data_IF_237667299232
#
_entry.id   IF_237667299232
#
_cell.length_a   1.000
_cell.length_b   1.000
_cell.length_c   1.000
_cell.angle_alpha   90.00
_cell.angle_beta   90.00
_cell.angle_gamma   90.00
#
_symmetry.space_group_name_H-M   'P 1'
#
loop_
_entity.id
_entity.type
_entity.pdbx_description
1 polymer ?
#
# COMPACT_ATOMS: atom_id res chain seq x y z
N UNK A 1 -3.06 -55.93 0.73
CA UNK A 1 -2.77 -54.69 -0.29
C UNK A 1 -2.92 -53.63 1.04
N UNK A 2 -1.71 -52.66 0.75
CA UNK A 2 -1.49 -51.47 1.24
C UNK A 2 -2.08 -49.94 0.74
N UNK A 3 -3.06 -49.39 1.34
CA UNK A 3 -4.50 -48.49 1.24
C UNK A 3 -3.27 -47.45 1.79
N UNK A 4 -2.22 -46.64 0.98
CA UNK A 4 -1.44 -45.08 1.41
C UNK A 4 -2.62 -44.12 1.23
N UNK A 5 -3.02 -43.98 2.21
CA UNK A 5 -3.26 -42.44 1.98
C UNK A 5 -3.03 -41.34 1.50
N UNK A 6 -3.83 -40.95 0.14
CA UNK A 6 -3.32 -39.71 -0.52
C UNK A 6 -3.73 -38.80 0.02
N UNK A 7 -5.11 -38.84 1.06
CA UNK A 7 -6.15 -38.03 0.92
C UNK A 7 -5.29 -36.28 1.34
N UNK A 8 -4.36 -36.45 2.68
CA UNK A 8 -3.60 -35.63 2.86
C UNK A 8 -2.75 -34.97 2.12
N UNK A 9 -2.17 -35.70 1.42
CA UNK A 9 -1.18 -35.65 0.19
C UNK A 9 -1.90 -34.95 -0.71
N UNK A 10 -3.11 -34.62 -1.04
CA UNK A 10 -3.96 -34.42 -1.97
C UNK A 10 -4.23 -33.27 -2.16
N UNK A 11 -4.88 -33.16 -0.86
CA UNK A 11 -5.28 -31.81 -0.17
C UNK A 11 -4.02 -30.79 0.27
N UNK A 12 -2.81 -31.28 0.67
CA UNK A 12 -2.08 -30.21 0.52
C UNK A 12 -1.65 -29.47 -0.26
N UNK A 13 -1.78 -30.54 -1.87
CA UNK A 13 -1.24 -29.95 -3.15
C UNK A 13 -2.57 -28.84 -3.65
N UNK A 14 -3.74 -29.30 -3.25
CA UNK A 14 -4.53 -28.40 -3.98
C UNK A 14 -4.29 -27.48 -3.34
N UNK A 15 -3.85 -27.20 -1.88
CA UNK A 15 -4.05 -25.77 -1.10
C UNK A 15 -2.98 -24.83 -1.36
N UNK A 16 -1.65 -25.54 -1.57
CA UNK A 16 -0.89 -24.54 -2.17
C UNK A 16 -1.01 -24.11 -3.97
N UNK A 17 -1.48 -25.27 -4.67
CA UNK A 17 -2.44 -24.57 -6.05
C UNK A 17 -3.14 -23.54 -5.59
N UNK A 18 -4.06 -23.18 -4.97
CA UNK A 18 -5.06 -22.51 -4.36
C UNK A 18 -3.89 -21.23 -4.15
N UNK A 19 -3.33 -20.85 -2.93
CA UNK A 19 -2.44 -19.84 -2.93
C UNK A 19 -1.44 -19.52 -3.87
N UNK A 20 -0.80 -20.25 -4.98
CA UNK A 20 -0.14 -20.18 -5.92
C UNK A 20 -1.57 -19.21 -6.94
N UNK A 21 -2.35 -19.23 -7.09
CA UNK A 21 -3.17 -19.01 -7.82
C UNK A 21 -3.86 -17.31 -7.34
N UNK A 22 -3.71 -17.28 -6.17
CA UNK A 22 -4.14 -16.00 -5.19
C UNK A 22 -2.78 -15.35 -5.74
N UNK A 23 -1.51 -15.51 -5.26
CA UNK A 23 -0.56 -14.36 -5.28
C UNK A 23 -0.15 -14.49 -6.81
N UNK A 24 -0.39 -15.22 -7.61
CA UNK A 24 -0.52 -14.82 -9.56
C UNK A 24 -1.67 -13.58 -9.65
N UNK A 25 -3.03 -13.69 -8.84
CA UNK A 25 -4.05 -12.93 -8.77
C UNK A 25 -3.58 -11.70 -8.58
N UNK A 26 -2.66 -11.36 -7.40
CA UNK A 26 -2.71 -10.49 -7.03
C UNK A 26 -1.14 -9.58 -7.26
N UNK A 27 -0.12 -10.41 -8.33
CA UNK A 27 0.62 -9.52 -8.94
C UNK A 27 0.34 -8.85 -10.03
N UNK A 28 -0.64 -9.48 -10.67
CA UNK A 28 -1.46 -9.07 -12.14
C UNK A 28 -1.94 -7.81 -11.72
N UNK A 29 -2.85 -7.95 -10.49
CA UNK A 29 -3.46 -6.83 -9.82
C UNK A 29 -2.64 -5.95 -9.55
N UNK A 30 -1.33 -5.78 -9.21
CA UNK A 30 -0.36 -4.64 -8.78
C UNK A 30 -0.15 -4.19 -10.16
N UNK A 31 0.54 -4.87 -10.76
CA UNK A 31 1.27 -4.84 -12.27
C UNK A 31 -0.19 -3.85 -13.35
N UNK A 32 -1.41 -4.03 -13.05
CA UNK A 32 -2.26 -3.57 -13.91
C UNK A 32 -2.09 -2.17 -13.38
N UNK A 33 -2.09 -1.89 -11.83
CA UNK A 33 -2.37 -0.80 -10.98
C UNK A 33 -1.47 -0.12 -11.46
N UNK A 34 0.10 -0.28 -11.43
CA UNK A 34 1.17 0.50 -11.92
C UNK A 34 1.07 0.99 -13.10
N UNK A 35 0.38 -0.20 -14.23
CA UNK A 35 0.37 0.60 -15.81
C UNK A 35 -0.85 1.67 -15.78
N UNK A 36 -1.72 1.52 -14.72
CA UNK A 36 -2.77 2.95 -14.26
C UNK A 36 -2.44 3.89 -14.15
N UNK A 37 -1.16 4.06 -13.12
CA UNK A 37 -0.80 4.98 -12.30
C UNK A 37 0.56 5.99 -13.44
N UNK A 38 1.55 4.89 -14.34
CA UNK A 38 1.88 5.50 -15.40
C UNK A 38 1.42 6.37 -16.04
N UNK A 39 0.06 5.68 -17.01
CA UNK A 39 -0.51 6.93 -17.70
C UNK A 39 -1.53 7.42 -17.05
N UNK A 40 -1.73 7.61 -15.82
CA UNK A 40 -2.28 9.10 -15.23
C UNK A 40 -1.24 9.73 -15.11
N UNK A 41 -0.12 9.94 -14.27
CA UNK A 41 1.12 10.27 -14.24
C UNK A 41 1.51 11.14 -15.68
N UNK A 42 1.77 10.18 -16.71
CA UNK A 42 1.59 11.61 -18.23
C UNK A 42 0.64 11.71 -18.52
N UNK A 43 -1.01 12.32 -17.87
CA UNK A 43 -1.94 12.77 -18.07
C UNK A 43 -1.60 14.32 -16.98
N UNK A 44 -0.61 14.38 -16.20
CA UNK A 44 -0.44 15.31 -15.91
C UNK A 44 0.43 15.99 -15.58
N UNK A 45 1.76 15.28 -16.09
CA UNK A 45 2.56 16.05 -16.70
C UNK A 45 3.32 15.70 -18.08
N UNK A 46 4.00 16.72 -18.58
CA UNK A 46 4.89 16.46 -19.84
C UNK A 46 6.11 16.62 -19.99
N UNK A 47 6.35 16.95 -18.41
CA UNK A 47 8.54 16.85 -17.75
C UNK A 47 8.59 15.40 -17.47
N UNK A 48 9.90 14.80 -18.02
CA UNK A 48 10.30 13.81 -17.68
C UNK A 48 10.50 13.69 -16.19
N UNK A 49 11.16 14.72 -15.44
CA UNK A 49 12.20 14.66 -14.39
C UNK A 49 10.03 14.49 -13.63
N UNK A 50 9.40 15.71 -13.52
CA UNK A 50 8.07 15.53 -13.03
C UNK A 50 7.88 14.23 -12.92
N UNK A 51 7.48 13.76 -14.44
CA UNK A 51 7.02 12.01 -13.86
C UNK A 51 7.46 11.39 -13.15
N UNK A 52 9.01 11.17 -13.24
CA UNK A 52 9.84 9.85 -12.75
C UNK A 52 9.66 9.98 -11.22
N UNK A 53 9.78 11.51 -10.68
CA UNK A 53 9.38 11.71 -9.06
C UNK A 53 8.46 11.86 -8.60
N UNK A 54 7.15 11.78 -9.31
CA UNK A 54 5.88 11.25 -8.87
C UNK A 54 5.38 9.65 -9.01
N UNK A 55 6.14 9.25 -10.23
CA UNK A 55 5.37 7.50 -10.25
C UNK A 55 6.77 6.64 -9.38
N UNK A 56 7.74 7.75 -8.91
CA UNK A 56 8.79 6.56 -7.92
C UNK A 56 8.44 6.83 -6.52
N UNK A 57 7.63 8.24 -6.27
CA UNK A 57 6.67 8.37 -5.39
C UNK A 57 5.54 7.32 -5.16
N UNK A 58 4.48 7.09 -6.24
CA UNK A 58 3.46 6.07 -5.87
C UNK A 58 3.98 4.50 -6.13
N UNK A 59 5.79 4.32 -6.81
CA UNK A 59 5.91 2.99 -6.24
C UNK A 59 6.40 2.65 -4.95
N UNK A 60 7.11 3.61 -4.35
CA UNK A 60 7.51 3.65 -3.19
C UNK A 60 6.44 3.31 -1.96
N UNK A 61 5.32 4.14 -2.53
CA UNK A 61 4.07 3.84 -1.68
C UNK A 61 3.37 2.24 -1.36
N UNK A 62 3.25 2.07 -2.86
CA UNK A 62 2.72 0.68 -3.12
C UNK A 62 3.67 -0.33 -2.56
N UNK A 63 5.02 -0.52 -2.33
CA UNK A 63 6.17 -0.86 -1.89
C UNK A 63 5.70 -0.95 -0.47
N UNK A 64 5.50 0.24 0.40
CA UNK A 64 5.47 0.29 1.73
C UNK A 64 4.27 -0.75 1.98
N UNK A 65 2.94 -0.61 1.31
CA UNK A 65 1.67 -1.10 1.41
C UNK A 65 2.44 -2.47 1.56
N UNK A 66 2.84 -3.12 0.27
CA UNK A 66 3.43 -4.29 0.00
C UNK A 66 4.29 -5.10 0.88
N UNK A 67 4.93 -4.40 1.72
CA UNK A 67 6.21 -4.87 3.19
C UNK A 67 5.18 -4.79 4.26
N UNK A 68 4.28 -3.92 4.50
CA UNK A 68 3.33 -4.11 5.86
C UNK A 68 2.44 -5.31 5.46
N UNK A 69 1.92 -5.37 4.33
CA UNK A 69 1.19 -6.87 3.95
C UNK A 69 1.91 -8.26 3.88
N UNK A 70 3.30 -8.26 3.64
CA UNK A 70 3.84 -9.38 3.80
C UNK A 70 4.52 -9.56 5.33
N UNK A 71 4.56 -8.58 5.96
CA UNK A 71 4.87 -9.01 7.57
C UNK A 71 3.50 -9.77 8.50
N UNK A 72 2.29 -9.56 7.81
CA UNK A 72 1.24 -10.18 7.73
C UNK A 72 0.46 -11.28 7.48
N UNK A 73 1.40 -12.07 6.37
CA UNK A 73 1.39 -13.10 5.41
C UNK A 73 0.49 -12.86 4.63
N UNK A 74 -0.10 -11.53 3.90
CA UNK A 74 -0.75 -11.13 2.99
C UNK A 74 -2.61 -11.02 3.98
N UNK A 75 -2.46 -11.02 4.82
CA UNK A 75 -3.86 -10.92 5.77
C UNK A 75 -4.06 -9.57 6.02
N UNK A 76 -4.65 -9.18 7.33
CA UNK A 76 -5.23 -7.72 7.62
C UNK A 76 -4.23 -7.22 8.40
N UNK A 77 -4.36 -5.56 7.86
CA UNK A 77 -3.22 -4.94 8.44
C UNK A 77 -4.23 -3.74 9.44
N UNK A 78 -3.82 -3.27 10.07
CA UNK A 78 -4.09 -1.77 11.03
C UNK A 78 -3.96 -0.88 10.09
N UNK A 79 -5.04 -0.04 10.34
CA UNK A 79 -5.48 1.33 9.14
C UNK A 79 -3.97 2.52 9.96
N UNK A 80 -4.09 2.05 11.00
CA UNK A 80 -2.71 3.41 11.84
C UNK A 80 -1.72 2.79 11.45
N UNK A 81 -1.22 1.45 10.91
CA UNK A 81 -0.16 1.30 10.45
C UNK A 81 0.07 2.05 9.10
N UNK A 82 -0.40 1.95 8.54
CA UNK A 82 -0.63 2.27 6.93
C UNK A 82 -0.24 3.94 6.99
N UNK A 83 -1.18 4.73 7.78
CA UNK A 83 -1.33 5.60 7.54
C UNK A 83 0.21 6.35 8.09
N UNK A 84 0.44 5.56 9.56
CA UNK A 84 2.06 5.82 9.89
C UNK A 84 3.13 5.31 8.71
N UNK A 85 3.32 4.91 8.24
CA UNK A 85 4.16 4.31 7.58
C UNK A 85 4.57 5.26 5.91
N UNK A 86 2.94 6.03 5.56
CA UNK A 86 2.71 6.44 5.07
C UNK A 86 3.21 8.06 4.98
N UNK A 87 2.51 8.17 6.51
CA UNK A 87 2.90 10.07 6.58
C UNK A 87 4.33 9.92 7.13
N UNK A 88 4.96 9.30 7.49
CA UNK A 88 6.73 9.07 8.19
C UNK A 88 7.64 9.76 7.56
N UNK A 89 7.26 9.74 6.08
CA UNK A 89 8.49 10.38 5.32
C UNK A 89 8.46 12.32 4.97
N UNK A 90 6.76 12.33 5.36
CA UNK A 90 6.31 14.00 5.27
C UNK A 90 6.22 14.96 6.04
N UNK A 91 6.43 14.42 7.33
CA UNK A 91 6.57 15.07 8.77
C UNK A 91 7.93 14.86 9.21
N UNK A 92 8.11 15.98 10.38
CA UNK A 92 9.83 16.37 10.98
C UNK A 92 9.36 15.48 12.30
N UNK A 93 7.83 15.84 12.91
CA UNK A 93 7.62 15.15 13.99
C UNK A 93 6.39 14.62 14.37
N UNK A 94 6.21 13.33 13.87
CA UNK A 94 4.90 12.39 13.89
C UNK A 94 3.32 12.63 15.07
N UNK A 95 4.25 12.60 15.91
CA UNK A 95 3.78 13.12 17.32
C UNK A 95 2.64 14.18 17.12
N UNK A 96 3.44 15.40 16.93
CA UNK A 96 2.92 16.97 16.58
C UNK A 96 2.40 16.65 15.40
N UNK A 97 2.44 16.73 14.22
CA UNK A 97 1.84 17.16 13.12
C UNK A 97 0.85 15.92 12.69
N UNK A 98 0.74 14.49 13.51
CA UNK A 98 -0.53 13.76 12.47
C UNK A 98 -1.12 13.48 14.09
N UNK A 99 -2.49 13.30 13.79
CA UNK A 99 -3.73 13.59 14.52
C UNK A 99 -4.51 12.27 14.49
N UNK A 100 -5.06 10.63 14.58
CA UNK A 100 -6.04 10.21 14.23
C UNK A 100 -6.82 10.10 15.20
N UNK A 101 -7.89 10.68 15.16
CA UNK A 101 -9.41 10.25 15.76
C UNK A 101 -9.98 9.19 15.07
N UNK A 102 -9.88 7.88 15.68
CA UNK A 102 -10.62 7.13 14.84
C UNK A 102 -10.02 5.76 15.27
N UNK A 103 -11.19 4.96 15.86
CA UNK A 103 -11.59 3.20 16.39
C UNK A 103 -10.40 2.60 15.37
N UNK A 104 -9.88 1.61 15.61
CA UNK A 104 -8.91 0.52 14.98
C UNK A 104 -9.37 -0.04 13.72
N UNK A 105 -9.07 -0.22 12.54
CA UNK A 105 -9.55 -0.63 11.38
C UNK A 105 -9.19 -1.33 10.79
N UNK A 106 -9.10 -2.95 10.44
CA UNK A 106 -8.89 -3.67 9.73
C UNK A 106 -8.87 -3.45 8.33
N UNK A 107 -7.59 -3.81 7.52
CA UNK A 107 -7.71 -3.62 5.89
C UNK A 107 -7.13 -4.79 5.53
N UNK A 108 -7.95 -4.78 4.31
CA UNK A 108 -7.76 -6.02 3.64
C UNK A 108 -6.52 -5.78 2.49
N UNK A 109 -5.99 -6.75 1.52
CA UNK A 109 -4.56 -5.81 1.15
C UNK A 109 -5.48 -5.43 -0.71
N UNK A 110 -6.23 -5.22 -0.63
CA UNK A 110 -6.63 -4.40 -1.65
C UNK A 110 -6.83 -3.21 -1.09
N UNK A 111 -7.46 -2.75 -0.45
CA UNK A 111 -7.86 -1.80 0.80
C UNK A 111 -6.33 -1.55 1.21
N UNK A 112 -5.62 -1.79 1.74
CA UNK A 112 -4.24 -1.19 2.34
C UNK A 112 -3.45 -1.15 0.98
N UNK A 113 -3.31 -0.96 -0.14
CA UNK A 113 -2.79 -1.16 -1.43
C UNK A 113 -3.02 0.64 -2.08
N UNK A 114 -4.60 0.47 -1.97
CA UNK A 114 -5.65 1.50 -2.79
C UNK A 114 -5.58 2.54 -1.83
N UNK A 115 -5.90 2.56 -0.55
CA UNK A 115 -5.56 3.36 0.31
C UNK A 115 -4.13 4.45 0.88
N UNK A 116 -3.16 2.98 0.26
CA UNK A 116 -1.54 3.79 1.08
C UNK A 116 -1.25 4.41 -0.40
N UNK A 117 -1.94 4.58 -1.73
CA UNK A 117 -1.64 5.55 -2.43
C UNK A 117 -2.29 6.69 -2.23
N UNK A 118 -3.47 6.82 -1.69
CA UNK A 118 -4.33 8.11 -1.44
C UNK A 118 -3.59 8.81 -0.64
N UNK A 119 -3.19 7.75 0.32
CA UNK A 119 -2.49 8.55 1.94
C UNK A 119 -1.16 8.89 1.03
N UNK A 120 -0.24 8.86 0.40
CA UNK A 120 0.45 9.10 -0.30
C UNK A 120 0.56 10.63 -1.15
N UNK A 121 -0.77 10.22 -2.01
CA UNK A 121 -1.17 11.97 -2.49
C UNK A 121 -1.81 12.82 -1.85
N UNK A 122 -2.17 12.68 -0.55
CA UNK A 122 -2.60 13.53 0.55
C UNK A 122 -1.53 14.02 1.05
N UNK A 123 -0.70 13.37 1.51
CA UNK A 123 0.78 13.63 2.40
C UNK A 123 1.50 14.43 1.43
N UNK A 124 1.85 14.39 0.29
CA UNK A 124 2.76 15.07 -0.95
C UNK A 124 1.84 16.32 -1.09
N UNK A 125 0.75 16.22 -1.23
CA UNK A 125 -0.59 17.45 -1.42
C UNK A 125 -0.39 18.30 -0.28
N UNK A 126 -0.31 18.10 1.03
CA UNK A 126 -0.02 18.78 2.53
C UNK A 126 1.29 19.31 2.38
N UNK A 127 2.20 18.60 1.80
CA UNK A 127 3.46 19.07 2.09
C UNK A 127 3.71 20.09 0.99
N UNK A 128 3.62 19.85 0.12
CA UNK A 128 3.32 20.86 -1.05
C UNK A 128 2.62 22.24 -0.95
N UNK A 129 1.63 22.00 -0.78
CA UNK A 129 0.33 23.01 -0.57
C UNK A 129 -0.31 23.00 0.26
N UNK A 130 -0.37 22.59 1.65
CA UNK A 130 -1.29 22.48 2.58
C UNK A 130 -0.48 22.46 3.53
N UNK A 131 -0.82 21.80 5.21
CA UNK A 131 -0.26 22.26 6.22
C UNK A 131 0.56 21.50 6.62
N UNK A 132 1.36 21.02 5.88
CA UNK A 132 2.37 20.30 5.96
C UNK A 132 3.54 21.39 5.43
N UNK A 133 3.30 22.17 4.53
CA UNK A 133 3.98 23.24 4.41
C UNK A 133 4.26 24.29 4.95
N UNK A 134 3.79 24.09 6.21
CA UNK A 134 3.96 25.18 7.62
C UNK A 134 5.04 24.76 8.74
N UNK A 135 5.55 25.36 9.57
CA UNK A 135 5.99 24.23 10.81
C UNK A 135 5.63 24.15 11.84
N UNK A 136 4.73 24.55 12.04
CA UNK A 136 3.82 24.34 13.12
C UNK A 136 2.23 23.70 12.35
N UNK A 137 2.21 23.81 11.30
CA UNK A 137 1.26 22.61 10.25
C UNK A 137 1.06 21.21 10.72
N UNK A 138 -0.53 20.88 11.04
CA UNK A 138 -0.79 19.58 11.04
C UNK A 138 -1.63 18.76 10.13
N UNK A 139 -1.66 17.49 10.61
CA UNK A 139 -2.70 16.87 9.77
C UNK A 139 -3.82 15.65 10.32
N UNK A 140 -4.95 16.17 10.55
CA UNK A 140 -6.00 15.37 11.05
C UNK A 140 -6.43 14.43 10.14
N UNK A 141 -6.58 13.22 10.74
CA UNK A 141 -7.53 12.18 10.49
C UNK A 141 -8.45 11.06 10.85
#
# INVERSE_FOLDING_TARGET
GMTIDVTDQQASVQRTRLLLKELNHRVKNTLAMLQSLARQTLRQTSDPAEFMAAFAGHLQSISDAHGLLSDYEWGTIRLSELISKQLRPYVSDYTEQVEIHKDEILLGPDQAVGLGLVLHELATNALKYGSLSVPKGKVVL
#
